data_IF_172521094452
#
_entry.id   IF_172521094452
#
_cell.length_a   1.000
_cell.length_b   1.000
_cell.length_c   1.000
_cell.angle_alpha   90.00
_cell.angle_beta   90.00
_cell.angle_gamma   90.00
#
_symmetry.space_group_name_H-M   'P 1'
#
loop_
_entity.id
_entity.type
_entity.pdbx_description
1 polymer ?
#
# COMPACT_ATOMS: atom_id res chain seq x y z
N UNK A 1 -6.65 16.03 4.64
CA UNK A 1 -6.70 14.87 4.28
C UNK A 1 -6.45 14.99 3.07
N UNK A 2 -6.92 15.60 1.95
CA UNK A 2 -6.52 15.82 0.44
C UNK A 2 -4.92 15.82 0.54
N UNK A 3 -3.96 16.61 0.81
CA UNK A 3 -2.14 16.21 1.47
C UNK A 3 -2.11 14.61 1.55
N UNK A 4 -3.00 13.60 2.33
CA UNK A 4 -2.72 12.96 3.02
C UNK A 4 -2.86 11.64 1.37
N UNK A 5 -3.94 11.95 0.78
CA UNK A 5 -4.05 10.80 -0.55
C UNK A 5 -3.47 11.41 -1.80
N UNK A 6 -2.85 12.61 -1.86
CA UNK A 6 -1.66 13.38 -2.59
C UNK A 6 -0.54 12.25 -2.50
N UNK A 7 0.15 12.56 -1.27
CA UNK A 7 1.55 11.84 -0.82
C UNK A 7 1.07 10.02 -1.06
N UNK A 8 0.03 9.51 -0.87
CA UNK A 8 -0.32 8.29 -1.29
C UNK A 8 -0.19 7.61 -2.09
N UNK A 9 -0.55 8.88 -3.22
CA UNK A 9 -0.59 8.75 -4.62
C UNK A 9 0.84 8.98 -5.17
N UNK A 10 1.46 9.26 -4.54
CA UNK A 10 2.76 10.22 -5.17
C UNK A 10 3.43 8.17 -4.56
N UNK A 11 3.49 7.80 -3.09
CA UNK A 11 4.37 6.78 -2.75
C UNK A 11 4.08 5.75 -3.81
N UNK A 12 2.50 5.04 -4.21
CA UNK A 12 2.29 4.41 -5.00
C UNK A 12 2.98 4.41 -6.14
N UNK A 13 3.69 5.45 -6.52
CA UNK A 13 3.52 5.70 -8.30
C UNK A 13 5.17 5.56 -7.98
N UNK A 14 5.55 6.10 -7.43
CA UNK A 14 7.24 5.30 -6.74
C UNK A 14 7.27 3.89 -6.41
N UNK A 15 6.55 2.94 -6.18
CA UNK A 15 6.81 2.07 -5.81
C UNK A 15 5.96 0.97 -7.05
N UNK A 16 5.01 1.22 -7.75
CA UNK A 16 5.52 0.76 -9.28
C UNK A 16 6.54 1.11 -10.33
N UNK A 17 7.45 2.36 -9.91
CA UNK A 17 8.24 2.68 -10.96
C UNK A 17 9.69 1.50 -10.49
N UNK A 18 9.76 1.61 -9.32
CA UNK A 18 11.22 0.51 -8.59
C UNK A 18 10.45 -0.84 -8.38
N UNK A 19 9.70 -1.14 -8.82
CA UNK A 19 9.05 -2.45 -8.24
C UNK A 19 10.25 -3.90 -8.85
N UNK A 20 10.15 -3.43 -10.00
CA UNK A 20 11.09 -4.57 -10.48
C UNK A 20 12.81 -4.47 -10.05
N UNK A 21 13.12 -3.47 -9.98
CA UNK A 21 14.33 -3.20 -9.71
C UNK A 21 14.43 -3.99 -7.90
N UNK A 22 13.86 -2.90 -7.36
CA UNK A 22 13.31 -3.78 -5.84
C UNK A 22 13.37 -5.49 -5.83
N UNK A 23 12.73 -6.27 -6.45
CA UNK A 23 12.42 -7.02 -6.61
C UNK A 23 13.70 -8.03 -7.12
N UNK A 24 14.43 -7.81 -8.14
CA UNK A 24 15.64 -8.34 -8.50
C UNK A 24 16.40 -8.33 -7.24
N UNK A 25 17.02 -6.84 -6.62
CA UNK A 25 18.09 -6.72 -5.42
C UNK A 25 17.93 -8.08 -4.35
N UNK A 26 16.41 -8.05 -4.12
CA UNK A 26 16.02 -8.49 -2.86
C UNK A 26 16.22 -9.87 -3.12
N UNK A 27 15.93 -10.67 -4.59
CA UNK A 27 16.31 -11.93 -4.88
C UNK A 27 17.55 -12.19 -4.74
N UNK A 28 18.41 -11.45 -5.40
CA UNK A 28 20.05 -11.42 -5.49
C UNK A 28 20.56 -11.16 -3.69
N UNK A 29 19.73 -10.54 -2.75
CA UNK A 29 20.03 -10.68 -1.43
C UNK A 29 20.01 -12.04 -1.07
N UNK A 30 18.88 -12.91 -1.34
CA UNK A 30 18.66 -13.88 -0.56
C UNK A 30 18.78 -14.98 -1.08
N UNK A 31 19.70 -15.13 -1.99
CA UNK A 31 20.41 -16.25 -2.93
C UNK A 31 21.35 -16.41 -2.33
N UNK A 32 21.67 -17.58 -1.61
CA UNK A 32 22.78 -18.07 -0.98
C UNK A 32 23.78 -18.66 -1.81
N UNK A 33 23.30 -19.03 -2.82
CA UNK A 33 24.45 -19.64 -4.01
C UNK A 33 25.65 -18.41 -3.79
N UNK A 34 24.93 -17.10 -4.26
CA UNK A 34 26.03 -16.33 -4.86
C UNK A 34 26.99 -15.89 -4.06
N UNK A 35 28.49 -15.23 -4.50
CA UNK A 35 29.16 -15.11 -3.62
C UNK A 35 28.77 -13.71 -2.57
N UNK A 36 29.52 -13.94 -1.42
CA UNK A 36 28.99 -12.99 -0.31
C UNK A 36 29.36 -11.11 -0.61
N UNK A 37 30.00 -10.72 -2.06
CA UNK A 37 30.44 -9.96 -1.92
C UNK A 37 29.31 -9.16 -3.21
N UNK A 38 28.55 -9.79 -4.10
CA UNK A 38 27.74 -9.45 -4.92
C UNK A 38 26.41 -9.59 -4.19
N UNK A 39 25.80 -10.01 -3.16
CA UNK A 39 25.11 -9.98 -2.27
C UNK A 39 25.16 -8.79 -1.39
N UNK A 40 26.24 -8.19 -1.11
CA UNK A 40 26.63 -7.06 -0.01
C UNK A 40 26.50 -6.10 -1.16
N UNK A 41 26.63 -6.05 -2.25
CA UNK A 41 27.12 -4.76 -3.35
C UNK A 41 25.11 -4.73 -3.06
N UNK A 42 24.43 -6.00 -3.33
CA UNK A 42 22.80 -6.12 -3.99
C UNK A 42 22.24 -5.03 -2.87
N UNK A 43 22.95 -5.77 -1.30
CA UNK A 43 22.09 -5.13 0.20
C UNK A 43 22.32 -3.56 0.20
N UNK A 44 23.80 -3.07 0.05
CA UNK A 44 23.84 -1.31 -0.27
C UNK A 44 23.30 -0.57 -1.31
N UNK A 45 22.82 -1.40 -2.53
CA UNK A 45 22.41 -0.67 -3.47
C UNK A 45 20.36 -0.63 -3.25
N UNK A 46 19.81 -1.79 -2.63
CA UNK A 46 18.49 -1.68 -1.85
C UNK A 46 18.40 -1.09 -0.93
N UNK A 47 19.34 -0.73 0.18
CA UNK A 47 19.68 0.76 0.94
C UNK A 47 19.48 1.72 0.23
N UNK A 48 20.56 2.41 -0.71
CA UNK A 48 19.77 3.45 -1.66
C UNK A 48 18.75 3.75 -1.93
N UNK A 49 17.67 3.33 -2.02
CA UNK A 49 16.31 3.72 -2.90
C UNK A 49 15.76 4.51 -1.99
N UNK A 50 15.00 5.31 -2.43
CA UNK A 50 14.01 5.72 -1.41
C UNK A 50 13.07 5.19 -0.64
N UNK A 51 12.75 5.58 0.90
CA UNK A 51 11.65 5.27 1.79
C UNK A 51 10.95 4.94 1.12
N UNK A 52 10.26 6.16 0.20
CA UNK A 52 9.09 6.06 -0.16
C UNK A 52 8.83 4.86 -1.41
N UNK A 53 9.42 4.67 -1.80
CA UNK A 53 9.27 3.20 -3.08
C UNK A 53 9.20 2.01 -2.46
N UNK A 54 9.39 1.83 -1.17
CA UNK A 54 8.85 0.74 -0.52
C UNK A 54 7.47 0.28 -0.67
N UNK A 55 7.31 -1.07 -0.81
CA UNK A 55 6.04 -1.11 -0.75
C UNK A 55 5.17 -1.43 0.99
N UNK A 56 6.25 -1.47 1.91
CA UNK A 56 5.32 -1.69 3.08
C UNK A 56 5.25 -0.39 3.78
N UNK A 57 5.56 1.23 2.89
CA UNK A 57 4.92 1.88 3.48
C UNK A 57 3.27 2.01 2.92
N UNK A 58 3.28 1.34 1.98
CA UNK A 58 2.09 1.46 1.37
C UNK A 58 0.66 1.56 2.53
N UNK A 59 -0.23 2.59 2.24
CA UNK A 59 -1.56 2.19 3.85
C UNK A 59 -2.49 2.38 2.63
N UNK A 60 -3.83 1.31 2.84
CA UNK A 60 -5.11 1.16 2.26
C UNK A 60 -5.78 2.54 2.85
N UNK A 61 -6.40 3.69 2.51
CA UNK A 61 -6.96 4.96 2.67
C UNK A 61 -8.41 4.84 1.80
N UNK A 62 -9.41 5.28 2.55
CA UNK A 62 -10.75 5.64 2.17
C UNK A 62 -10.56 6.62 1.05
N UNK A 63 -11.24 6.31 0.00
CA UNK A 63 -11.56 6.93 -1.50
C UNK A 63 -11.77 8.44 -0.99
N UNK A 64 -12.72 8.44 -0.31
CA UNK A 64 -13.73 9.78 0.04
C UNK A 64 -13.49 10.96 1.16
N UNK A 65 -12.56 10.14 2.40
CA UNK A 65 -12.03 10.92 3.28
C UNK A 65 -10.80 11.11 3.21
N UNK A 66 -9.82 10.08 2.92
CA UNK A 66 -8.29 9.73 3.40
C UNK A 66 -7.89 9.15 4.57
N UNK A 67 -8.97 8.81 5.30
CA UNK A 67 -8.70 8.27 6.55
C UNK A 67 -7.86 7.06 6.20
N UNK A 68 -7.10 6.42 6.67
CA UNK A 68 -5.85 5.23 7.12
C UNK A 68 -6.53 4.25 7.79
N UNK A 69 -6.91 4.55 8.51
CA UNK A 69 -7.79 3.09 9.65
C UNK A 69 -8.98 3.07 9.35
N UNK A 70 -9.57 1.48 9.68
CA UNK A 70 -10.43 0.98 9.51
C UNK A 70 -10.82 0.64 7.87
N UNK A 71 -10.32 0.91 6.90
CA UNK A 71 -10.73 0.80 5.74
C UNK A 71 -11.04 -0.66 5.11
N UNK A 72 -12.47 -0.53 4.96
CA UNK A 72 -13.29 -1.90 3.83
C UNK A 72 -12.45 -2.25 2.33
N UNK A 73 -11.21 -3.17 2.49
CA UNK A 73 -10.57 -3.05 1.25
C UNK A 73 -12.08 -3.72 0.15
N UNK A 74 -13.05 -4.73 -0.21
CA UNK A 74 -13.92 -4.51 -0.73
C UNK A 74 -14.75 -3.32 -1.35
N UNK A 75 -14.92 -2.19 -0.64
CA UNK A 75 -15.41 -1.27 -0.96
C UNK A 75 -14.51 0.21 -1.36
N UNK A 76 -13.21 0.10 -0.91
CA UNK A 76 -12.44 1.44 -0.77
C UNK A 76 -12.58 2.44 0.38
N UNK A 77 -13.48 2.01 1.14
CA UNK A 77 -14.20 3.14 2.09
C UNK A 77 -13.77 2.56 3.69
N UNK A 78 -13.80 3.95 4.22
CA UNK A 78 -13.63 3.81 6.13
C UNK A 78 -14.77 3.24 6.16
N UNK A 79 -14.94 2.30 7.57
CA UNK A 79 -15.97 1.51 8.23
C UNK A 79 -17.23 2.96 8.45
N UNK A 80 -16.74 4.61 8.57
CA UNK A 80 -18.01 5.13 8.42
C UNK A 80 -18.63 5.67 7.44
N UNK A 81 -17.59 5.88 6.23
CA UNK A 81 -18.58 5.39 5.18
C UNK A 81 -19.35 4.76 4.60
N UNK A 82 -18.77 3.18 4.71
CA UNK A 82 -19.80 1.80 4.90
C UNK A 82 -20.65 2.16 5.31
N UNK A 83 -20.91 2.28 6.63
CA UNK A 83 -21.90 2.73 7.11
C UNK A 83 -22.95 3.98 7.19
N UNK A 84 -22.44 4.73 6.53
CA UNK A 84 -23.30 6.39 5.94
C UNK A 84 -23.96 5.74 4.37
N UNK A 85 -23.36 4.93 3.92
CA UNK A 85 -23.97 4.54 2.21
C UNK A 85 -24.87 3.63 2.56
N UNK A 86 -24.46 2.75 3.60
CA UNK A 86 -25.36 1.67 3.65
C UNK A 86 -26.77 1.87 4.16
N UNK A 87 -26.89 2.85 5.07
CA UNK A 87 -28.25 3.25 5.54
C UNK A 87 -28.78 4.31 4.28
N UNK A 88 -27.86 5.26 3.33
CA UNK A 88 -28.70 6.04 2.55
C UNK A 88 -29.05 4.97 0.96
N UNK A 89 -29.01 3.23 1.35
CA UNK A 89 -29.50 2.96 0.11
C UNK A 89 -27.99 3.06 -0.76
N UNK A 90 -26.70 3.31 -1.12
CA UNK A 90 -26.19 3.52 -1.82
C UNK A 90 -25.10 2.26 -1.95
N UNK A 91 -25.35 1.19 -1.33
CA UNK A 91 -24.73 -0.11 -1.50
C UNK A 91 -25.50 -0.88 -1.39
N UNK A 92 -25.52 -1.26 -2.13
CA UNK A 92 -27.24 -2.49 -3.05
C UNK A 92 -26.43 -3.86 -1.63
N UNK A 93 -27.63 -4.15 -1.35
CA UNK A 93 -27.51 -5.72 -0.68
C UNK A 93 -26.97 -5.67 0.98
N UNK A 94 -26.74 -4.38 1.41
CA UNK A 94 -26.60 -3.96 2.60
C UNK A 94 -27.94 -3.77 3.05
N UNK A 95 -27.86 -4.23 4.48
CA UNK A 95 -29.28 -3.75 5.69
C UNK A 95 -28.74 -3.71 6.87
N UNK A 96 -29.04 -3.06 7.69
CA UNK A 96 -29.14 -3.26 9.20
C UNK A 96 -29.72 -4.48 9.89
N UNK A 97 -28.79 -5.00 10.53
CA UNK A 97 -29.23 -6.54 11.51
C UNK A 97 -29.26 -6.34 12.64
N UNK A 98 -30.17 -7.13 13.16
CA UNK A 98 -29.83 -7.79 14.52
C UNK A 98 -30.55 -8.62 15.01
N UNK A 99 -29.86 -9.38 15.72
CA UNK A 99 -29.94 -10.70 15.81
C UNK A 99 -30.01 -11.21 17.75
#
# INVERSE_FOLDING_TARGET
MKNLIERDKKRRNLVCKYEQKRSVLKYILSNRSLPAAVRWQAGVDLAGFSKNSSKTRLNNRCVLTGRGKAVCRAFRLSRIMVRTFAHSGNISGLQKSSW
#
